data_IF_244811155531
#
_entry.id   IF_244811155531
#
_cell.length_a   1.000
_cell.length_b   1.000
_cell.length_c   1.000
_cell.angle_alpha   90.00
_cell.angle_beta   90.00
_cell.angle_gamma   90.00
#
_symmetry.space_group_name_H-M   'P 1'
#
loop_
_entity.id
_entity.type
_entity.pdbx_description
1 polymer ?
#
# COMPACT_ATOMS: atom_id res chain seq x y z
N UNK A 1 0.20 -26.24 -21.32
CA UNK A 1 -0.17 -24.93 -21.90
C UNK A 1 -0.13 -24.03 -21.39
N UNK A 2 -0.97 -24.23 -20.41
CA UNK A 2 -0.60 -22.55 -19.45
C UNK A 2 0.55 -22.74 -19.13
N UNK A 3 1.54 -23.78 -18.80
CA UNK A 3 2.94 -22.76 -17.97
C UNK A 3 3.87 -22.42 -18.99
N UNK A 4 3.49 -22.49 -20.54
CA UNK A 4 4.30 -21.76 -21.23
C UNK A 4 3.43 -20.26 -21.66
N UNK A 5 1.96 -20.03 -21.53
CA UNK A 5 1.63 -18.66 -21.48
C UNK A 5 1.91 -17.67 -20.40
N UNK A 6 2.47 -18.65 -18.90
CA UNK A 6 2.65 -17.89 -18.56
C UNK A 6 4.38 -17.67 -18.02
N UNK A 7 4.96 -18.38 -18.77
CA UNK A 7 6.95 -17.76 -19.25
C UNK A 7 6.31 -17.06 -20.00
N UNK A 8 5.61 -17.10 -21.17
CA UNK A 8 5.85 -15.96 -22.06
C UNK A 8 5.41 -14.37 -21.86
N UNK A 9 4.33 -14.50 -20.49
CA UNK A 9 3.54 -13.13 -19.57
C UNK A 9 5.00 -12.69 -18.73
N UNK A 10 5.63 -13.94 -18.54
CA UNK A 10 6.89 -13.42 -17.41
C UNK A 10 7.66 -12.46 -17.86
N UNK A 11 8.23 -13.17 -19.42
CA UNK A 11 9.29 -12.65 -19.74
C UNK A 11 8.95 -11.41 -21.07
N UNK A 12 7.83 -11.09 -21.15
CA UNK A 12 7.30 -10.16 -21.61
C UNK A 12 7.48 -9.10 -20.25
N UNK A 13 7.00 -9.26 -19.41
CA UNK A 13 7.09 -8.31 -18.63
C UNK A 13 8.63 -8.06 -17.93
N UNK A 14 9.26 -8.78 -17.94
CA UNK A 14 11.15 -8.49 -17.83
C UNK A 14 11.37 -7.72 -19.06
N UNK A 15 10.78 -7.73 -20.51
CA UNK A 15 11.28 -6.99 -21.43
C UNK A 15 10.96 -5.83 -21.15
N UNK A 16 9.89 -5.35 -20.31
CA UNK A 16 10.02 -3.38 -19.40
C UNK A 16 11.05 -3.23 -18.79
N UNK A 17 11.76 -4.20 -17.93
CA UNK A 17 12.39 -3.55 -16.96
C UNK A 17 13.81 -3.32 -17.99
N UNK A 18 14.61 -3.86 -18.93
CA UNK A 18 15.28 -3.74 -19.39
C UNK A 18 15.36 -2.19 -20.10
N UNK A 19 13.85 -1.08 -20.05
CA UNK A 19 13.56 -0.17 -20.80
C UNK A 19 13.35 0.68 -19.30
N UNK A 20 13.89 0.21 -18.55
CA UNK A 20 13.66 0.94 -16.53
C UNK A 20 12.17 0.98 -16.32
N UNK A 21 11.22 0.49 -16.40
CA UNK A 21 9.56 0.44 -16.73
C UNK A 21 9.38 -0.69 -15.40
N UNK A 22 8.30 -0.54 -14.65
CA UNK A 22 7.60 -1.70 -14.36
C UNK A 22 6.32 -2.26 -15.57
N UNK A 23 6.26 -3.40 -15.52
CA UNK A 23 5.33 -3.97 -16.49
C UNK A 23 3.93 -3.07 -16.76
N UNK A 24 3.03 -2.73 -17.75
CA UNK A 24 2.06 -2.27 -17.60
C UNK A 24 1.06 -2.83 -16.66
N UNK A 25 0.44 -4.34 -16.19
CA UNK A 25 0.10 -4.89 -15.61
C UNK A 25 0.45 -4.07 -13.89
N UNK A 26 1.75 -4.28 -13.62
CA UNK A 26 1.99 -3.42 -12.47
C UNK A 26 1.65 -1.71 -12.39
N UNK A 27 1.61 -1.49 -13.43
CA UNK A 27 1.08 0.09 -13.74
C UNK A 27 -0.03 0.23 -13.45
N UNK A 28 -0.83 -0.54 -14.07
CA UNK A 28 -2.49 -0.32 -14.24
C UNK A 28 -2.73 -0.84 -12.49
N UNK A 29 -2.32 -1.80 -11.73
CA UNK A 29 -2.62 -2.47 -10.37
C UNK A 29 -2.15 -1.08 -9.81
N UNK A 30 -0.94 -0.22 -9.47
CA UNK A 30 -0.57 0.89 -8.76
C UNK A 30 -1.96 2.09 -8.88
N UNK A 31 -2.08 2.36 -10.13
CA UNK A 31 -2.50 3.55 -10.68
C UNK A 31 -4.43 2.74 -10.09
N UNK A 32 -5.03 1.80 -10.56
CA UNK A 32 -6.34 1.43 -10.41
C UNK A 32 -6.53 1.22 -8.64
N UNK A 33 -5.55 0.89 -8.14
CA UNK A 33 -5.63 1.25 -6.30
C UNK A 33 -5.45 2.45 -5.94
N UNK A 34 -4.51 3.36 -6.84
CA UNK A 34 -4.77 4.52 -6.33
C UNK A 34 -5.64 5.16 -6.31
N UNK A 35 -6.77 5.57 -7.58
CA UNK A 35 -7.66 5.66 -7.65
C UNK A 35 -9.20 4.99 -6.35
N UNK A 36 -9.30 3.96 -6.80
CA UNK A 36 -10.09 3.52 -5.65
C UNK A 36 -9.65 3.60 -4.35
N UNK A 37 -8.34 3.65 -4.04
CA UNK A 37 -8.32 4.25 -2.13
C UNK A 37 -9.09 6.21 -2.41
N UNK A 38 -8.32 6.68 -3.23
CA UNK A 38 -8.80 8.15 -3.43
C UNK A 38 -10.40 8.22 -3.10
N UNK A 39 -11.70 7.61 -4.13
CA UNK A 39 -12.50 7.28 -4.45
C UNK A 39 -13.06 6.53 -2.69
N UNK A 40 -12.39 5.93 -2.18
CA UNK A 40 -12.73 5.75 -0.82
C UNK A 40 -12.95 6.66 0.34
N UNK A 41 -11.75 7.41 0.10
CA UNK A 41 -11.22 8.17 1.58
C UNK A 41 -12.70 9.57 1.09
N UNK A 42 -12.91 9.54 -0.42
CA UNK A 42 -13.76 10.74 -0.25
C UNK A 42 -15.46 10.34 0.09
N UNK A 43 -15.55 9.21 -0.38
CA UNK A 43 -16.81 8.37 -0.32
C UNK A 43 -17.01 8.21 1.04
N UNK A 44 -15.82 7.26 1.97
CA UNK A 44 -16.12 7.25 3.43
C UNK A 44 -16.58 8.73 4.55
N UNK A 45 -15.44 9.41 3.68
CA UNK A 45 -15.94 11.09 3.99
C UNK A 45 -17.25 11.52 4.43
N UNK A 46 -17.94 11.91 2.65
CA UNK A 46 -19.30 12.10 2.19
C UNK A 46 -20.45 11.37 3.29
N UNK A 47 -20.08 9.80 3.22
CA UNK A 47 -21.31 8.86 3.48
C UNK A 47 -21.46 8.44 4.98
N UNK A 48 -20.49 9.68 5.62
CA UNK A 48 -20.19 9.31 7.33
C UNK A 48 -20.97 10.54 7.74
N UNK A 49 -21.20 11.49 6.97
CA UNK A 49 -22.13 12.92 7.53
C UNK A 49 -23.74 12.79 7.05
N UNK A 50 -23.92 11.42 6.42
CA UNK A 50 -25.53 11.43 6.11
C UNK A 50 -26.45 11.78 7.05
N UNK A 51 -27.58 11.63 7.30
CA UNK A 51 -28.64 11.23 8.35
C UNK A 51 -28.81 9.87 8.22
N UNK A 52 -29.18 9.18 9.48
CA UNK A 52 -30.01 8.01 9.29
C UNK A 52 -30.88 8.18 8.76
N UNK A 53 -31.10 6.69 7.95
CA UNK A 53 -32.00 6.74 5.96
C UNK A 53 -31.67 5.97 5.50
N UNK A 54 -32.34 5.62 4.40
CA UNK A 54 -32.28 5.05 3.67
C UNK A 54 -30.71 5.06 2.32
N UNK A 55 -30.41 6.10 2.14
CA UNK A 55 -29.65 6.81 1.57
C UNK A 55 -28.00 6.93 2.30
N UNK A 56 -28.80 6.50 3.42
CA UNK A 56 -26.66 6.67 4.08
C UNK A 56 -26.36 4.94 3.93
N UNK A 57 -27.66 3.67 4.18
CA UNK A 57 -27.52 2.46 4.22
C UNK A 57 -26.76 2.38 2.79
N UNK A 58 -27.69 2.52 1.50
CA UNK A 58 -27.13 2.51 0.31
C UNK A 58 -25.65 2.84 0.41
N UNK A 59 -25.37 4.35 0.61
CA UNK A 59 -23.95 4.52 0.66
C UNK A 59 -23.18 3.79 1.20
N UNK A 60 -23.50 3.37 2.79
CA UNK A 60 -22.53 1.52 3.13
C UNK A 60 -22.20 0.78 2.60
N UNK A 61 -23.80 0.34 1.27
CA UNK A 61 -23.20 -0.87 0.60
C UNK A 61 -22.55 -0.58 -0.44
N UNK A 62 -22.47 0.70 -0.62
CA UNK A 62 -21.20 1.22 -2.35
C UNK A 62 -20.02 1.09 -1.48
N UNK A 63 -19.77 1.59 -0.40
CA UNK A 63 -18.63 1.38 0.43
C UNK A 63 -18.27 0.46 0.75
N UNK A 64 -18.94 -1.26 1.23
CA UNK A 64 -18.61 -1.87 1.34
C UNK A 64 -17.87 -2.81 0.06
N UNK A 65 -19.40 -2.83 -1.19
CA UNK A 65 -19.02 -3.28 -2.00
C UNK A 65 -17.56 -2.77 -3.39
N UNK A 66 -17.18 -1.64 -2.63
CA UNK A 66 -16.10 -1.49 -3.86
C UNK A 66 -14.73 -1.90 -2.33
N UNK A 67 -14.68 -1.91 -1.14
CA UNK A 67 -13.99 -2.26 -0.60
C UNK A 67 -13.85 -3.72 -0.70
N UNK A 68 -14.81 -4.59 -0.69
CA UNK A 68 -14.14 -5.96 -1.81
C UNK A 68 -13.59 -5.95 -2.65
N UNK A 69 -13.94 -5.15 -3.18
CA UNK A 69 -13.13 -5.29 -5.20
C UNK A 69 -11.68 -5.04 -4.99
N UNK A 70 -11.32 -4.01 -4.04
CA UNK A 70 -9.58 -3.43 -3.89
C UNK A 70 -9.41 -4.73 -3.04
N UNK A 71 -9.89 -5.49 -1.94
CA UNK A 71 -9.31 -6.28 -1.20
C UNK A 71 -9.19 -7.55 -2.46
N UNK A 72 -9.62 -7.95 -3.38
CA UNK A 72 -9.57 -8.95 -4.30
C UNK A 72 -8.31 -8.47 -5.69
N UNK A 73 -8.42 -7.03 -5.66
CA UNK A 73 -7.60 -6.65 -6.55
C UNK A 73 -6.05 -6.10 -6.06
N UNK A 74 -6.00 -6.28 -4.63
CA UNK A 74 -4.53 -6.36 -3.66
C UNK A 74 -4.10 -7.77 -3.50
N UNK A 75 -5.19 -8.37 -3.94
CA UNK A 75 -4.43 -9.66 -3.86
C UNK A 75 -4.00 -10.24 -5.20
N UNK A 76 -4.60 -9.70 -6.41
CA UNK A 76 -3.81 -9.83 -8.00
C UNK A 76 -2.95 -9.14 -7.78
N UNK A 77 -2.80 -8.00 -7.29
CA UNK A 77 -1.54 -6.78 -7.06
C UNK A 77 -0.37 -7.59 -6.74
N UNK A 78 -0.52 -8.31 -5.18
CA UNK A 78 0.55 -8.97 -4.30
C UNK A 78 1.16 -10.36 -5.09
N UNK A 79 0.03 -11.14 -6.02
CA UNK A 79 0.23 -12.61 -6.81
C UNK A 79 0.89 -11.94 -7.77
N UNK A 80 0.89 -10.81 -8.49
CA UNK A 80 1.73 -10.15 -9.52
C UNK A 80 2.69 -9.91 -9.42
N UNK A 81 3.60 -9.18 -8.12
CA UNK A 81 4.40 -8.90 -7.25
C UNK A 81 4.92 -10.10 -6.94
N UNK A 82 4.66 -10.99 -6.67
CA UNK A 82 5.53 -12.15 -5.84
C UNK A 82 5.69 -13.04 -7.34
N UNK A 83 5.28 -13.34 -8.79
CA UNK A 83 5.32 -13.82 -9.38
C UNK A 83 6.08 -13.25 -10.76
N UNK A 84 5.99 -11.74 -11.18
CA UNK A 84 6.34 -10.74 -11.54
C UNK A 84 7.79 -10.95 -11.15
N UNK A 85 8.95 -10.79 -12.41
CA UNK A 85 10.49 -10.10 -11.82
C UNK A 85 10.34 -9.21 -11.78
N UNK A 86 11.02 -8.25 -10.50
CA UNK A 86 11.42 -7.22 -9.74
C UNK A 86 11.84 -6.50 -10.75
N UNK A 87 11.91 -5.19 -10.54
CA UNK A 87 12.75 -3.59 -11.08
C UNK A 87 13.40 -3.11 -9.95
N UNK A 88 14.77 -3.82 -10.02
CA UNK A 88 15.53 -2.75 -9.32
C UNK A 88 15.53 -1.52 -9.80
N UNK A 89 14.68 -0.82 -8.96
CA UNK A 89 15.17 0.94 -9.44
C UNK A 89 16.31 1.70 -8.56
N UNK A 90 16.69 2.77 -8.97
CA UNK A 90 17.46 4.14 -7.84
C UNK A 90 17.29 3.83 -6.30
N UNK A 91 16.03 3.40 -5.86
CA UNK A 91 15.69 3.36 -4.66
C UNK A 91 16.30 1.91 -4.04
N UNK A 92 16.09 1.09 -4.86
CA UNK A 92 16.66 -0.04 -3.96
C UNK A 92 18.52 -0.14 -3.78
N UNK A 93 19.11 0.33 -4.21
CA UNK A 93 20.37 0.68 -3.77
C UNK A 93 20.30 1.06 -2.33
N UNK A 94 21.43 0.16 -2.03
CA UNK A 94 21.79 -0.57 -0.51
C UNK A 94 21.65 1.06 0.64
N UNK A 95 20.66 1.62 1.13
CA UNK A 95 20.79 2.67 2.23
C UNK A 95 19.37 3.38 2.75
N UNK A 96 19.18 4.32 3.15
CA UNK A 96 18.03 4.32 4.62
C UNK A 96 16.82 4.14 3.70
N UNK A 97 16.87 4.95 2.29
CA UNK A 97 15.94 5.15 1.39
C UNK A 97 15.14 4.15 0.64
N UNK A 98 16.34 3.04 0.44
CA UNK A 98 15.98 1.46 0.39
C UNK A 98 15.04 0.61 1.66
N UNK A 99 15.31 1.20 2.62
CA UNK A 99 14.88 0.48 3.56
C UNK A 99 13.35 1.23 4.47
N UNK A 100 13.51 2.62 3.60
CA UNK A 100 12.28 3.71 3.87
C UNK A 100 10.81 3.08 2.80
N UNK A 101 11.58 3.19 1.78
CA UNK A 101 10.56 2.11 0.72
C UNK A 101 9.79 0.77 0.96
N UNK A 102 10.69 0.00 1.41
CA UNK A 102 10.40 -1.11 1.90
C UNK A 102 8.94 -1.21 2.96
N UNK A 103 9.47 -0.52 3.92
CA UNK A 103 8.58 -0.05 5.08
C UNK A 103 7.07 0.41 4.54
N UNK A 104 7.41 1.39 4.05
CA UNK A 104 6.09 2.37 3.34
C UNK A 104 5.34 1.21 2.26
N UNK A 105 5.95 0.37 1.52
CA UNK A 105 5.11 -0.81 0.67
C UNK A 105 4.78 -1.96 1.81
N UNK A 106 5.04 -2.28 2.93
CA UNK A 106 4.74 -3.12 3.93
C UNK A 106 3.37 -2.65 4.39
N UNK A 107 3.45 -1.20 4.65
CA UNK A 107 2.68 -0.05 5.62
C UNK A 107 1.46 0.13 5.12
N UNK A 108 1.68 0.09 3.51
CA UNK A 108 0.42 -0.02 2.74
C UNK A 108 -0.47 -1.04 2.34
N UNK A 109 0.53 -2.06 2.06
CA UNK A 109 -0.22 -3.89 2.16
C UNK A 109 -0.93 -3.63 3.34
N UNK A 110 -0.24 -3.27 4.65
CA UNK A 110 -1.09 -3.48 5.62
C UNK A 110 -2.23 -2.77 6.23
N UNK A 111 -2.64 -1.64 5.33
CA UNK A 111 -3.54 -0.86 4.92
C UNK A 111 -4.69 -1.23 4.25
N UNK A 112 -4.08 -2.02 2.89
CA UNK A 112 -4.48 -2.07 2.04
C UNK A 112 -5.60 -3.13 2.04
N UNK A 113 -5.09 -4.45 2.86
CA UNK A 113 -5.75 -5.92 3.32
C UNK A 113 -6.33 -5.45 4.69
N UNK A 114 -6.22 -4.34 5.36
CA UNK A 114 -6.50 -4.22 7.08
C UNK A 114 -7.71 -3.79 6.69
N UNK A 115 -7.80 -2.49 5.78
CA UNK A 115 -9.31 -1.40 5.93
C UNK A 115 -10.59 -2.84 5.19
N UNK A 116 -10.62 -3.10 3.91
CA UNK A 116 -11.41 -4.16 3.72
C UNK A 116 -11.97 -5.06 4.86
N UNK A 117 -10.80 -5.77 5.22
CA UNK A 117 -10.87 -6.95 6.16
C UNK A 117 -11.65 -6.44 7.53
N UNK A 118 -11.54 -5.17 8.26
CA UNK A 118 -11.96 -4.78 9.55
C UNK A 118 -13.25 -4.18 9.01
N UNK A 119 -13.31 -3.42 7.99
CA UNK A 119 -14.75 -3.12 6.94
C UNK A 119 -15.87 -4.06 7.50
N UNK A 120 -15.42 -5.83 6.86
CA UNK A 120 -15.86 -7.38 6.24
C UNK A 120 -16.31 -7.16 7.45
N UNK A 121 -15.59 -7.83 8.55
CA UNK A 121 -15.70 -7.29 10.38
C UNK A 121 -16.86 -6.82 10.67
N UNK A 122 -17.15 -5.49 10.70
CA UNK A 122 -17.82 -4.78 11.21
C UNK A 122 -19.16 -4.89 10.70
N UNK A 123 -19.18 -5.48 9.51
CA UNK A 123 -20.87 -5.30 8.62
C UNK A 123 -21.35 -7.14 9.02
N UNK A 124 -20.11 -7.79 9.17
CA UNK A 124 -20.96 -9.47 9.48
C UNK A 124 -21.18 -9.14 11.28
N UNK A 125 -20.81 -8.06 12.27
CA UNK A 125 -20.94 -8.51 13.09
C UNK A 125 -21.91 -7.53 13.55
N UNK A 126 -22.82 -7.07 12.46
CA UNK A 126 -24.05 -5.61 12.85
C UNK A 126 -25.15 -6.44 12.03
N UNK A 127 -24.88 -6.86 10.40
CA UNK A 127 -25.59 -6.74 9.81
C UNK A 127 -26.11 -8.48 9.48
N UNK A 128 -26.94 -8.98 10.14
CA UNK A 128 -26.51 -10.62 10.48
C UNK A 128 -28.02 -11.22 9.56
N UNK A 129 -28.90 -10.47 8.78
CA UNK A 129 -29.83 -10.76 7.64
C UNK A 129 -29.70 -9.78 6.42
N UNK A 130 -28.53 -9.26 6.43
CA UNK A 130 -28.43 -8.58 4.91
C UNK A 130 -27.31 -9.31 4.62
N UNK A 131 -27.96 -9.61 2.83
CA UNK A 131 -27.19 -10.13 1.66
C UNK A 131 -26.39 -9.35 1.10
N UNK A 132 -25.07 -9.23 1.23
CA UNK A 132 -24.09 -8.55 1.15
C UNK A 132 -23.40 -8.67 -0.36
N UNK A 133 -23.42 -7.73 -0.98
CA UNK A 133 -22.80 -7.76 -3.07
C UNK A 133 -21.24 -7.15 -3.05
N UNK A 134 -20.64 -7.95 -3.56
CA UNK A 134 -19.40 -7.78 -4.32
C UNK A 134 -19.76 -6.96 -5.00
N UNK A 135 -18.94 -5.89 -5.43
CA UNK A 135 -19.02 -4.98 -6.53
C UNK A 135 -20.73 -4.68 -7.22
N UNK A 136 -21.88 -4.55 -5.71
CA UNK A 136 -23.02 -4.32 -5.88
C UNK A 136 -23.87 -5.73 -6.99
N UNK A 137 -23.12 -6.71 -7.50
CA UNK A 137 -24.04 -7.86 -7.71
C UNK A 137 -23.28 -9.28 -7.46
N UNK A 138 -22.11 -9.66 -7.18
CA UNK A 138 -22.01 -10.81 -6.70
C UNK A 138 -22.32 -11.13 -5.32
N UNK A 139 -22.97 -12.42 -5.31
CA UNK A 139 -23.39 -12.65 -3.68
C UNK A 139 -21.84 -12.74 -2.81
N UNK A 140 -21.95 -12.15 -1.48
CA UNK A 140 -20.69 -12.03 -0.53
C UNK A 140 -21.20 -12.61 0.46
N UNK A 141 -20.35 -13.33 1.00
CA UNK A 141 -20.89 -14.15 2.68
C UNK A 141 -20.83 -13.03 3.72
N UNK A 142 -21.06 -13.03 4.67
CA UNK A 142 -20.86 -12.92 5.95
C UNK A 142 -20.28 -13.55 6.53
N UNK A 143 -19.38 -13.32 7.72
CA UNK A 143 -18.26 -14.18 8.56
C UNK A 143 -19.09 -15.07 9.28
N UNK A 144 -18.55 -16.43 9.56
CA UNK A 144 -19.49 -16.67 10.18
C UNK A 144 -19.35 -16.53 11.82
N UNK A 145 -20.19 -16.40 12.04
CA UNK A 145 -20.29 -15.56 13.40
C UNK A 145 -21.79 -15.62 14.17
N UNK A 146 -22.80 -16.35 13.68
CA UNK A 146 -24.05 -16.74 14.22
C UNK A 146 -23.80 -18.12 15.33
N UNK A 147 -22.89 -18.27 15.96
CA UNK A 147 -23.30 -19.18 17.34
C UNK A 147 -22.41 -17.85 18.30
N UNK A 148 -21.97 -17.10 18.10
CA UNK A 148 -21.50 -15.82 19.02
C UNK A 148 -22.41 -14.92 19.99
N UNK A 149 -22.49 -14.91 20.91
CA UNK A 149 -23.25 -13.84 21.83
C UNK A 149 -23.50 -12.24 21.49
N UNK A 150 -24.82 -11.52 21.61
CA UNK A 150 -24.38 -9.87 21.47
C UNK A 150 -22.98 -9.57 22.04
N UNK A 151 -22.37 -9.74 22.96
CA UNK A 151 -21.42 -8.88 23.74
C UNK A 151 -20.29 -9.59 22.96
N UNK A 152 -20.13 -10.19 22.37
CA UNK A 152 -19.03 -10.51 21.81
C UNK A 152 -19.04 -10.27 20.16
N UNK A 153 -20.18 -10.07 19.59
CA UNK A 153 -20.64 -9.44 18.76
C UNK A 153 -20.09 -8.07 18.54
N UNK A 154 -20.52 -6.99 19.36
CA UNK A 154 -19.63 -5.42 19.79
C UNK A 154 -18.64 -5.28 20.32
N UNK A 155 -17.91 -6.35 20.90
CA UNK A 155 -16.89 -6.47 21.05
C UNK A 155 -16.01 -6.35 19.55
N UNK A 156 -16.62 -7.50 18.76
CA UNK A 156 -15.72 -7.19 17.33
C UNK A 156 -16.05 -6.09 16.92
N UNK A 157 -17.15 -5.37 16.67
CA UNK A 157 -17.78 -4.55 16.11
C UNK A 157 -16.51 -3.45 16.47
N UNK A 158 -16.51 -3.26 17.77
CA UNK A 158 -15.81 -1.85 18.32
C UNK A 158 -14.18 -2.14 18.13
N UNK A 159 -13.77 -3.08 17.90
CA UNK A 159 -12.67 -3.49 18.04
C UNK A 159 -12.47 -3.19 16.25
N UNK A 160 -12.88 -3.64 15.34
CA UNK A 160 -13.10 -3.56 13.98
C UNK A 160 -13.10 -2.19 13.42
N UNK A 161 -13.69 -1.98 14.19
CA UNK A 161 -14.31 0.07 13.67
C UNK A 161 -12.94 0.49 14.33
N UNK A 162 -12.32 0.58 15.46
CA UNK A 162 -10.96 1.32 15.98
C UNK A 162 -9.72 0.48 15.05
N UNK A 163 -9.79 -0.08 14.47
CA UNK A 163 -8.62 -0.55 13.59
C UNK A 163 -9.01 0.08 12.03
N UNK A 164 -10.49 -0.11 11.53
CA UNK A 164 -10.32 0.35 10.61
C UNK A 164 -10.14 1.59 10.74
N UNK A 165 -10.52 2.61 11.80
CA UNK A 165 -9.92 4.22 11.32
C UNK A 165 -8.53 4.72 11.54
N UNK A 166 -7.97 3.52 12.91
CA UNK A 166 -6.48 3.84 12.95
C UNK A 166 -6.07 3.06 11.33
N UNK A 167 -6.03 2.37 10.52
CA UNK A 167 -5.94 2.17 9.21
C UNK A 167 -5.88 3.58 8.13
N UNK A 168 -7.23 4.01 8.15
CA UNK A 168 -7.64 5.32 8.02
C UNK A 168 -6.25 6.44 7.75
N UNK A 169 -6.38 6.84 9.21
CA UNK A 169 -5.24 7.92 10.20
C UNK A 169 -4.20 7.30 9.21
N UNK A 170 -3.55 5.79 9.23
CA UNK A 170 -2.48 5.82 8.84
C UNK A 170 -1.78 6.07 7.32
N UNK A 171 -3.25 5.91 6.48
CA UNK A 171 -3.09 5.80 4.63
C UNK A 171 -3.10 7.39 4.81
N UNK A 172 -3.85 8.27 5.30
CA UNK A 172 -3.73 9.52 5.14
C UNK A 172 -2.65 10.37 5.22
N UNK A 173 -1.66 9.56 6.07
CA UNK A 173 -0.29 9.92 6.75
C UNK A 173 0.70 9.78 5.53
N UNK A 174 0.40 8.31 5.08
CA UNK A 174 1.49 7.21 4.28
C UNK A 174 1.37 8.09 2.74
N UNK A 175 -0.03 8.45 2.11
CA UNK A 175 0.12 8.45 0.75
C UNK A 175 1.02 9.95 0.35
N UNK A 176 0.78 11.30 1.43
CA UNK A 176 1.71 12.78 1.50
C UNK A 176 2.87 12.15 0.75
N UNK A 177 3.12 11.12 2.32
CA UNK A 177 4.69 10.55 2.43
C UNK A 177 5.44 10.53 1.24
N UNK A 178 4.60 8.83 0.67
CA UNK A 178 4.92 8.27 -0.29
C UNK A 178 5.24 9.19 -1.93
N UNK A 179 3.91 9.77 -2.00
CA UNK A 179 3.86 10.79 -3.08
C UNK A 179 5.35 12.00 -3.06
N UNK A 180 5.06 12.75 -1.83
CA UNK A 180 6.60 13.47 -1.91
C UNK A 180 7.81 12.92 -1.77
N UNK A 181 8.12 11.50 -1.44
CA UNK A 181 9.20 10.75 -1.67
C UNK A 181 8.97 10.74 -3.29
N UNK A 182 8.37 10.26 -3.99
CA UNK A 182 8.45 10.44 -5.68
C UNK A 182 8.72 11.17 -5.89
N UNK A 183 8.21 12.52 -6.00
CA UNK A 183 8.30 13.48 -6.00
C UNK A 183 9.65 14.39 -6.04
N UNK A 184 10.06 13.96 -4.97
CA UNK A 184 11.59 14.49 -3.86
C UNK A 184 12.47 13.36 -5.17
N UNK A 185 12.36 12.27 -5.60
CA UNK A 185 13.17 11.31 -6.54
C UNK A 185 13.17 11.88 -7.68
N UNK A 186 11.70 12.40 -8.55
CA UNK A 186 12.12 12.95 -9.72
C UNK A 186 12.47 14.35 -9.67
N UNK A 187 11.97 15.14 -8.51
CA UNK A 187 12.44 16.89 -9.00
C UNK A 187 13.86 17.05 -8.48
N UNK A 188 14.22 16.37 -7.42
CA UNK A 188 15.92 16.26 -6.51
C UNK A 188 16.79 15.59 -7.11
N UNK A 189 16.60 14.31 -7.05
CA UNK A 189 17.56 13.37 -7.53
C UNK A 189 17.29 13.16 -8.59
N UNK A 190 16.15 12.97 -9.95
CA UNK A 190 16.10 13.26 -11.02
C UNK A 190 16.72 11.41 -11.41
N UNK A 191 15.95 10.54 -10.67
CA UNK A 191 16.15 9.34 -11.04
C UNK A 191 14.88 8.42 -11.44
N UNK A 192 14.88 7.45 -11.55
CA UNK A 192 13.81 6.18 -12.54
C UNK A 192 12.76 6.25 -11.77
N UNK A 193 12.03 6.56 -10.25
CA UNK A 193 11.60 5.84 -9.75
C UNK A 193 9.99 6.16 -10.05
N UNK A 194 10.32 7.16 -9.99
CA UNK A 194 8.86 8.00 -11.11
C UNK A 194 8.61 7.68 -12.40
N UNK A 195 9.25 7.74 -13.22
CA UNK A 195 9.52 7.48 -14.29
C UNK A 195 8.54 6.13 -14.51
N UNK A 196 9.51 5.14 -13.75
CA UNK A 196 8.97 3.65 -13.84
C UNK A 196 7.96 3.08 -13.52
N UNK A 197 7.14 3.48 -12.77
CA UNK A 197 5.22 4.13 -12.48
C UNK A 197 4.61 4.89 -13.92
N UNK A 198 5.73 5.17 -14.58
CA UNK A 198 4.32 6.12 -15.56
C UNK A 198 4.50 5.38 -17.38
N UNK A 199 3.62 5.24 -17.80
CA UNK A 199 2.97 4.00 -19.27
C UNK A 199 3.81 4.72 -20.19
N UNK A 200 4.49 5.98 -20.30
CA UNK A 200 5.04 6.88 -21.50
C UNK A 200 5.82 7.34 -21.35
N UNK A 201 6.56 8.05 -20.86
CA UNK A 201 7.39 9.21 -20.50
C UNK A 201 8.96 8.45 -20.58
N UNK A 202 9.50 8.80 -21.24
CA UNK A 202 10.86 8.22 -21.36
C UNK A 202 11.63 8.91 -20.79
N UNK A 203 12.92 8.14 -19.96
CA UNK A 203 14.02 8.67 -18.77
C UNK A 203 14.46 9.49 -19.82
N UNK A 204 14.44 11.29 -19.13
CA UNK A 204 15.71 12.44 -19.47
C UNK A 204 17.38 11.59 -18.85
N UNK A 205 18.32 11.82 -19.58
CA UNK A 205 19.74 11.69 -18.65
C UNK A 205 19.86 12.66 -17.83
N UNK A 206 20.43 12.39 -16.69
CA UNK A 206 20.05 13.84 -16.06
C UNK A 206 21.52 14.40 -16.24
N UNK A 207 21.58 15.51 -16.18
CA UNK A 207 22.62 16.66 -16.21
C UNK A 207 22.16 16.98 -14.40
N UNK A 208 23.10 17.51 -13.71
CA UNK A 208 23.06 17.24 -12.27
C UNK A 208 23.90 19.11 -11.78
N UNK A 209 23.09 19.79 -11.39
CA UNK A 209 23.33 21.01 -10.93
C UNK A 209 24.23 20.73 -10.06
N UNK A 210 24.98 22.06 -9.53
CA UNK A 210 25.77 22.28 -8.34
C UNK A 210 25.09 22.46 -6.72
N UNK A 211 23.90 22.90 -6.44
CA UNK A 211 23.42 22.32 -5.44
C UNK A 211 22.72 21.16 -4.93
N UNK A 212 22.41 20.22 -6.18
CA UNK A 212 21.54 19.44 -5.83
C UNK A 212 23.52 18.24 -4.96
N UNK A 213 24.53 18.46 -5.93
CA UNK A 213 25.57 17.88 -5.19
C UNK A 213 26.13 18.37 -3.52
N UNK A 214 25.91 19.38 -3.28
CA UNK A 214 25.71 19.90 -1.69
C UNK A 214 24.43 19.28 -0.91
N UNK A 215 23.29 18.79 -1.76
CA UNK A 215 22.04 18.65 -1.23
C UNK A 215 22.34 17.08 -0.68
N UNK A 216 22.92 16.40 -1.62
CA UNK A 216 22.89 14.73 -1.38
C UNK A 216 24.32 14.49 -0.27
N UNK A 217 25.42 15.50 -0.47
CA UNK A 217 26.42 15.81 0.45
C UNK A 217 25.77 16.09 1.97
N UNK A 218 24.97 16.39 2.26
CA UNK A 218 23.97 16.49 3.30
C UNK A 218 23.26 15.40 3.62
N UNK A 219 22.77 14.73 3.06
CA UNK A 219 21.70 13.76 2.91
C UNK A 219 22.49 12.33 3.71
N UNK A 220 23.89 12.58 2.46
CA UNK A 220 24.74 10.91 3.02
C UNK A 220 25.25 11.05 4.52
N UNK A 221 25.26 12.67 5.08
CA UNK A 221 25.49 13.21 6.75
C UNK A 221 24.36 12.77 7.46
N UNK A 222 23.13 13.11 6.95
CA UNK A 222 21.66 12.65 7.82
C UNK A 222 21.81 11.05 8.11
N UNK A 223 22.02 10.27 6.52
CA UNK A 223 21.85 8.91 6.52
C UNK A 223 23.07 7.92 7.58
N UNK A 224 23.94 8.67 7.17
CA UNK A 224 25.23 8.36 8.34
C UNK A 224 25.13 8.67 9.94
N UNK A 225 24.21 9.35 10.09
CA UNK A 225 23.63 9.65 11.72
C UNK A 225 22.62 8.38 12.04
N UNK A 226 21.87 8.73 11.34
CA UNK A 226 20.47 7.32 11.21
C UNK A 226 21.08 6.32 11.40
N UNK A 227 22.02 5.69 10.37
CA UNK A 227 22.17 4.41 10.82
C UNK A 227 23.36 4.17 11.79
N UNK A 228 23.96 4.73 12.91
CA UNK A 228 24.54 4.82 13.54
C UNK A 228 23.95 4.95 14.82
N UNK A 229 22.48 5.38 14.77
CA UNK A 229 21.70 5.39 15.83
C UNK A 229 20.97 3.94 15.89
N UNK A 230 20.61 3.76 14.67
CA UNK A 230 20.04 2.30 14.38
C UNK A 230 21.02 1.14 14.90
N UNK A 231 21.91 1.04 14.42
CA UNK A 231 22.97 0.04 14.93
C UNK A 231 23.50 0.36 16.41
N UNK A 232 23.09 1.38 16.84
CA UNK A 232 23.85 1.38 18.46
C UNK A 232 22.61 1.75 19.39
N UNK A 233 21.16 1.14 18.91
CA UNK A 233 19.77 0.79 19.51
C UNK A 233 19.64 -1.07 19.52
N UNK A 234 20.34 -1.83 18.32
CA UNK A 234 20.11 -2.73 18.15
C UNK A 234 21.01 -3.87 18.60
N UNK A 235 22.41 -3.32 19.05
CA UNK A 235 23.74 -4.43 19.48
C UNK A 235 23.25 -4.03 20.96
N UNK A 236 22.93 -4.24 22.01
CA UNK A 236 23.55 -4.35 23.04
C UNK A 236 24.91 -4.12 22.92
N UNK A 237 25.44 -3.20 23.30
CA UNK A 237 27.21 -3.07 24.43
C UNK A 237 27.72 -3.96 24.88
N UNK A 238 28.35 -4.75 24.11
CA UNK A 238 29.05 -5.78 24.87
C UNK A 238 30.24 -5.53 25.51
N UNK A 239 29.82 -4.65 26.23
CA UNK A 239 30.80 -3.94 27.33
C UNK A 239 30.62 -5.55 28.55
N UNK A 240 31.48 -6.38 28.55
CA UNK A 240 31.51 -7.36 29.43
C UNK A 240 33.03 -8.23 28.85
N UNK A 241 34.13 -8.06 28.23
CA UNK A 241 35.28 -8.80 28.51
C UNK A 241 36.45 -7.80 28.81
N UNK A 242 36.56 -7.78 30.23
CA UNK A 242 38.01 -7.59 30.75
C UNK A 242 38.67 -8.56 31.17
N UNK A 243 39.74 -8.64 30.01
CA UNK A 243 40.55 -9.63 30.06
C UNK A 243 41.56 -9.56 31.79
N UNK A 244 41.45 -10.97 32.10
CA UNK A 244 42.22 -10.54 33.07
C UNK A 244 44.07 -10.59 33.16
#
# INVERSE_FOLDING_TARGET
MIDRLIAQALEWAAGHHDEGRYSPVAIGFHWGMAGLVAFQLGWGWWMGRLPVGGEKVAAYEVHFAVGILMLLLVIGRLTWRLVAPDLINDADKPGWESTAAHITHYVFYLCLFGLPLSGWAMVSATARDTPLAAAGFIPWPLLPMQDLSNRQLWAIEAAAEWMHWGLVLTLLLMIPIHAGAALKHHLIDRDDVFHAMLPVVPQPKPKRTRWQRRWRALERRVGSTATRLWRGLLLPTDAGRRRP
#
